data_IF_418959560787
#
_entry.id   IF_418959560787
#
_cell.length_a   1.000
_cell.length_b   1.000
_cell.length_c   1.000
_cell.angle_alpha   90.00
_cell.angle_beta   90.00
_cell.angle_gamma   90.00
#
_symmetry.space_group_name_H-M   'P 1'
#
loop_
_entity.id
_entity.type
_entity.pdbx_description
1 polymer ?
#
# COMPACT_ATOMS: atom_id res chain seq x y z
N UNK A 1 7.53 -45.70 2.75
CA UNK A 1 8.87 -46.66 2.63
C UNK A 1 7.87 -47.55 3.41
N UNK A 2 7.64 -48.94 2.55
CA UNK A 2 7.55 -50.03 3.59
C UNK A 2 8.68 -51.19 3.92
N UNK A 3 8.78 -51.81 4.19
CA UNK A 3 10.15 -52.50 5.00
C UNK A 3 10.20 -54.11 3.48
N UNK A 4 9.01 -54.30 3.01
CA UNK A 4 9.31 -55.42 1.99
C UNK A 4 8.10 -54.68 0.46
N UNK A 5 8.70 -55.43 -0.26
CA UNK A 5 7.82 -55.22 -1.28
C UNK A 5 5.78 -55.32 -1.39
N UNK A 6 5.12 -54.48 -1.99
CA UNK A 6 3.85 -54.06 -1.57
C UNK A 6 3.56 -54.34 -3.00
N UNK A 7 2.02 -54.85 -2.83
CA UNK A 7 1.29 -55.39 -4.08
C UNK A 7 0.10 -53.98 -4.52
N UNK A 8 0.46 -52.97 -5.45
CA UNK A 8 -0.22 -51.14 -5.81
C UNK A 8 -1.74 -51.57 -5.29
N UNK A 9 -2.55 -52.06 -5.86
CA UNK A 9 -3.86 -52.00 -6.33
C UNK A 9 -4.49 -51.88 -4.57
N UNK A 10 -3.94 -53.36 -3.45
CA UNK A 10 -4.67 -53.17 -2.54
C UNK A 10 -4.26 -52.62 -1.48
N UNK A 11 -2.77 -52.29 -1.68
CA UNK A 11 -2.03 -51.39 -1.08
C UNK A 11 -3.35 -49.66 -0.46
N UNK A 12 -3.60 -49.27 -2.07
CA UNK A 12 -4.61 -48.06 -2.15
C UNK A 12 -5.67 -47.89 -1.83
N UNK A 13 -6.14 -49.60 -2.06
CA UNK A 13 -7.64 -50.07 -1.50
C UNK A 13 -7.65 -49.65 0.01
N UNK A 14 -6.71 -50.12 0.91
CA UNK A 14 -6.90 -50.40 1.86
C UNK A 14 -6.13 -49.01 2.85
N UNK A 15 -5.59 -47.81 1.58
CA UNK A 15 -5.38 -46.67 1.96
C UNK A 15 -6.75 -45.52 3.04
N UNK A 16 -6.41 -45.18 3.90
CA UNK A 16 -7.54 -44.29 4.66
C UNK A 16 -6.80 -42.72 5.59
N UNK A 17 -7.45 -41.42 4.62
CA UNK A 17 -6.64 -40.54 5.41
C UNK A 17 -7.58 -39.34 5.90
N UNK A 18 -7.59 -39.06 7.62
CA UNK A 18 -8.31 -38.18 8.37
C UNK A 18 -7.73 -37.37 8.89
N UNK A 19 -8.04 -36.25 8.70
CA UNK A 19 -9.54 -35.85 7.80
C UNK A 19 -9.27 -35.83 5.84
N UNK A 20 -10.58 -36.13 5.69
CA UNK A 20 -10.33 -36.74 4.27
C UNK A 20 -9.17 -35.79 3.17
N UNK A 21 -8.00 -36.36 2.93
CA UNK A 21 -7.30 -35.27 1.68
C UNK A 21 -6.92 -36.14 0.63
N UNK A 22 -7.43 -35.98 -0.70
CA UNK A 22 -7.42 -36.31 -2.18
C UNK A 22 -5.93 -35.79 -2.50
N UNK A 23 -5.31 -37.09 -2.56
CA UNK A 23 -4.02 -37.28 -3.29
C UNK A 23 -3.97 -37.99 -4.68
N UNK A 24 -2.78 -38.03 -5.19
CA UNK A 24 -2.28 -38.51 -6.36
C UNK A 24 -1.62 -39.33 -5.77
N UNK A 25 -1.28 -40.72 -6.42
CA UNK A 25 0.02 -41.63 -6.24
C UNK A 25 0.75 -42.35 -7.38
N UNK A 26 1.83 -42.83 -6.86
CA UNK A 26 2.96 -43.20 -7.66
C UNK A 26 3.77 -44.09 -7.11
N UNK A 27 4.20 -44.83 -7.60
CA UNK A 27 5.16 -46.19 -6.85
C UNK A 27 6.46 -45.63 -7.59
N UNK A 28 7.42 -45.56 -6.49
CA UNK A 28 8.75 -45.09 -7.20
C UNK A 28 9.80 -46.72 -7.62
N UNK A 29 9.25 -47.52 -6.74
CA UNK A 29 9.93 -48.88 -6.68
C UNK A 29 8.54 -49.99 -5.60
N UNK A 30 8.92 -50.67 -6.45
CA UNK A 30 8.19 -51.95 -5.41
C UNK A 30 7.40 -51.67 -3.72
N UNK A 31 8.54 -51.13 -2.91
CA UNK A 31 8.66 -50.32 -1.94
C UNK A 31 8.01 -49.20 -1.18
N UNK A 32 8.05 -48.36 -2.34
CA UNK A 32 8.07 -47.14 -2.01
C UNK A 32 6.82 -46.55 -2.58
N UNK A 33 6.21 -46.14 -1.99
CA UNK A 33 5.00 -45.34 -2.43
C UNK A 33 5.12 -44.23 -1.93
N UNK A 34 4.81 -43.10 -2.95
CA UNK A 34 4.38 -41.56 -2.67
C UNK A 34 2.89 -41.07 -3.20
N UNK A 35 2.64 -40.28 -2.00
CA UNK A 35 1.20 -39.84 -1.73
C UNK A 35 1.36 -37.81 -1.69
N UNK A 36 0.95 -37.58 -3.14
CA UNK A 36 1.07 -35.90 -3.29
C UNK A 36 -0.42 -35.64 -3.59
N UNK A 37 -0.36 -34.81 -2.19
CA UNK A 37 -2.03 -33.94 -1.92
C UNK A 37 -2.14 -33.03 -2.98
N UNK A 38 -3.46 -33.02 -3.77
CA UNK A 38 -3.79 -32.90 -4.96
C UNK A 38 -4.43 -31.02 -4.02
N UNK A 39 -4.62 -30.99 -2.79
CA UNK A 39 -4.52 -29.46 -2.38
C UNK A 39 -4.04 -29.45 -1.52
N UNK A 40 -3.45 -28.20 -0.84
CA UNK A 40 -2.91 -27.40 0.39
C UNK A 40 -3.31 -28.31 1.98
N UNK A 41 -2.31 -28.97 2.61
CA UNK A 41 -2.34 -29.44 3.56
C UNK A 41 -2.94 -28.25 4.23
N UNK A 42 -4.05 -28.70 5.80
CA UNK A 42 -4.36 -27.61 6.16
C UNK A 42 -3.46 -27.20 7.31
N UNK A 43 -3.35 -26.14 7.95
CA UNK A 43 -2.40 -25.61 8.88
C UNK A 43 -2.30 -26.08 10.45
N UNK A 44 -1.33 -25.99 10.94
CA UNK A 44 -1.79 -26.75 12.71
C UNK A 44 -2.61 -27.74 12.63
N UNK A 45 -2.64 -28.63 11.73
CA UNK A 45 -3.52 -29.70 11.33
C UNK A 45 -2.87 -31.17 11.59
N UNK A 46 -3.45 -31.96 12.47
CA UNK A 46 -3.20 -33.31 12.50
C UNK A 46 -3.51 -34.35 11.54
N UNK A 47 -2.64 -34.46 10.42
CA UNK A 47 -3.41 -35.83 9.48
C UNK A 47 -3.26 -37.49 10.15
N UNK A 48 -4.21 -38.23 9.93
CA UNK A 48 -4.26 -39.56 10.41
C UNK A 48 -4.16 -40.64 9.09
N UNK A 49 -2.90 -41.38 8.69
CA UNK A 49 -2.77 -41.82 6.90
C UNK A 49 -3.11 -43.41 7.81
N UNK A 50 -3.96 -44.26 7.62
CA UNK A 50 -4.20 -45.82 8.00
C UNK A 50 -3.98 -46.43 6.84
N UNK A 51 -3.48 -47.62 6.82
CA UNK A 51 -3.30 -48.79 5.90
C UNK A 51 -3.98 -49.87 6.73
N UNK A 52 -5.26 -50.52 6.22
CA UNK A 52 -5.99 -51.75 6.82
C UNK A 52 -5.41 -52.71 6.47
N UNK A 53 -6.25 -54.24 7.15
CA UNK A 53 -5.90 -54.93 7.31
C UNK A 53 -5.93 -55.83 5.34
N UNK A 54 -6.27 -55.06 4.98
CA UNK A 54 -6.30 -55.34 3.58
C UNK A 54 -5.62 -55.36 2.34
N UNK A 55 -4.45 -54.96 2.82
CA UNK A 55 -3.51 -54.34 1.91
C UNK A 55 -2.44 -55.49 1.88
N UNK A 56 -2.18 -56.17 0.97
CA UNK A 56 -1.12 -56.84 0.77
C UNK A 56 0.40 -57.25 0.47
N UNK A 57 1.06 -57.76 0.44
CA UNK A 57 2.74 -57.94 -0.18
C UNK A 57 2.42 -58.14 -1.05
N UNK A 58 3.48 -57.77 -2.06
CA UNK A 58 3.68 -58.74 -3.44
C UNK A 58 3.58 -60.05 -3.74
N UNK A 59 3.73 -60.27 -2.53
CA UNK A 59 3.68 -62.00 -2.47
C UNK A 59 2.24 -62.85 -2.52
N UNK A 60 1.13 -61.97 -1.83
CA UNK A 60 -0.27 -61.96 -1.91
C UNK A 60 -0.36 -62.71 -0.33
N UNK A 61 0.47 -62.36 0.52
CA UNK A 61 -0.09 -62.31 1.63
C UNK A 61 -0.37 -61.32 2.22
N UNK A 62 -1.68 -60.88 3.43
CA UNK A 62 -1.54 -59.73 3.87
C UNK A 62 -0.38 -59.27 4.76
N UNK A 63 -0.33 -57.99 4.66
CA UNK A 63 1.12 -56.93 4.88
C UNK A 63 0.52 -56.81 6.12
N UNK A 64 -0.05 -56.48 7.13
CA UNK A 64 -0.26 -55.62 8.24
C UNK A 64 -1.22 -56.57 9.02
N UNK A 65 -0.71 -57.17 10.13
CA UNK A 65 -1.74 -58.04 11.07
C UNK A 65 -2.64 -57.40 12.03
N UNK A 66 -2.49 -55.75 12.10
CA UNK A 66 -3.46 -54.99 12.29
C UNK A 66 -3.49 -53.37 11.73
N UNK A 67 -4.08 -52.87 11.84
CA UNK A 67 -4.36 -51.11 10.86
C UNK A 67 -2.93 -50.50 11.32
N UNK A 68 -2.20 -50.17 10.59
CA UNK A 68 -0.82 -49.74 10.04
C UNK A 68 -1.49 -48.16 10.32
N UNK A 69 -1.21 -47.38 11.30
CA UNK A 69 -1.32 -46.00 11.30
C UNK A 69 -0.33 -45.11 11.72
N UNK A 70 -0.12 -43.87 10.91
CA UNK A 70 0.82 -42.64 11.16
C UNK A 70 0.26 -41.46 10.80
N UNK A 71 0.81 -40.71 11.76
CA UNK A 71 0.29 -39.57 12.25
C UNK A 71 1.15 -38.08 11.28
N UNK A 72 0.81 -37.55 10.92
CA UNK A 72 1.04 -36.49 10.37
C UNK A 72 0.53 -35.31 11.02
N UNK A 73 1.51 -33.99 11.77
CA UNK A 73 1.14 -33.04 12.09
C UNK A 73 2.03 -32.06 11.51
N UNK A 74 0.88 -31.27 10.90
CA UNK A 74 1.87 -30.27 9.97
C UNK A 74 1.75 -28.84 11.32
N UNK A 75 2.84 -28.20 10.52
CA UNK A 75 2.82 -26.78 11.74
C UNK A 75 2.14 -25.81 11.31
N UNK A 76 1.97 -24.66 12.61
CA UNK A 76 1.33 -23.85 12.47
C UNK A 76 1.98 -22.34 11.91
N UNK A 77 3.65 -22.29 11.51
CA UNK A 77 4.57 -21.40 10.76
C UNK A 77 4.70 -22.35 9.15
N UNK A 78 3.76 -21.76 8.05
CA UNK A 78 4.60 -22.35 6.85
C UNK A 78 6.33 -22.59 7.03
N UNK A 79 7.00 -23.86 7.14
CA UNK A 79 7.54 -24.08 6.77
C UNK A 79 8.04 -24.13 4.94
N UNK A 80 7.97 -22.53 4.59
CA UNK A 80 8.56 -22.83 3.33
C UNK A 80 9.98 -23.10 3.42
N UNK A 81 10.24 -24.36 3.15
CA UNK A 81 11.60 -24.89 2.15
C UNK A 81 12.04 -23.45 1.68
N UNK A 82 13.09 -23.38 2.29
CA UNK A 82 13.60 -21.49 2.21
C UNK A 82 13.44 -21.70 0.98
N UNK A 83 12.72 -20.49 0.35
CA UNK A 83 12.58 -20.02 -1.27
C UNK A 83 13.61 -19.87 -1.85
N UNK A 84 14.38 -20.85 -2.38
CA UNK A 84 16.02 -20.77 -3.30
C UNK A 84 15.32 -19.70 -4.29
N UNK A 85 13.94 -19.16 -4.37
CA UNK A 85 13.61 -18.13 -5.39
C UNK A 85 12.74 -17.16 -4.83
N UNK A 86 12.88 -15.75 -5.42
CA UNK A 86 11.52 -15.22 -4.61
C UNK A 86 11.43 -13.54 -5.64
N UNK A 87 10.39 -12.89 -5.86
CA UNK A 87 10.31 -11.75 -6.75
C UNK A 87 10.54 -10.39 -6.04
N UNK A 88 11.67 -10.70 -4.90
CA UNK A 88 11.99 -9.47 -3.88
C UNK A 88 11.62 -9.39 -2.87
N UNK A 89 11.32 -8.21 -2.14
CA UNK A 89 10.79 -8.03 -0.71
C UNK A 89 9.46 -7.12 -1.26
N UNK A 90 8.54 -6.76 -0.25
CA UNK A 90 7.51 -5.88 -0.50
C UNK A 90 6.03 -6.75 -1.03
N UNK A 91 5.58 -5.68 -1.59
CA UNK A 91 4.63 -6.44 -2.32
C UNK A 91 4.69 -5.34 -4.30
N UNK A 92 5.13 -6.45 -4.99
CA UNK A 92 5.35 -6.26 -5.90
C UNK A 92 4.36 -6.28 -7.07
N UNK A 93 3.98 -5.85 -8.07
CA UNK A 93 3.21 -5.82 -9.48
C UNK A 93 4.42 -5.49 -10.89
N UNK A 94 4.02 -6.28 -11.07
CA UNK A 94 5.35 -5.49 -12.47
C UNK A 94 4.21 -5.89 -13.67
N UNK A 95 4.82 -4.30 -14.55
CA UNK A 95 4.08 -4.63 -15.55
C UNK A 95 4.76 -4.75 -16.56
N UNK A 96 4.69 -5.72 -17.91
CA UNK A 96 5.23 -6.02 -18.81
C UNK A 96 4.61 -5.48 -20.02
N UNK A 97 5.05 -5.20 -21.27
CA UNK A 97 4.44 -4.55 -22.51
C UNK A 97 4.26 -5.64 -23.04
N UNK A 98 3.14 -5.78 -23.40
CA UNK A 98 2.13 -7.11 -24.71
C UNK A 98 3.17 -7.25 -26.11
N UNK A 99 3.19 -5.88 -26.38
CA UNK A 99 4.29 -6.84 -27.61
C UNK A 99 5.78 -6.38 -27.57
N UNK A 100 6.24 -6.10 -26.33
CA UNK A 100 7.71 -5.82 -26.18
C UNK A 100 8.61 -6.94 -25.17
N UNK A 101 9.52 -6.62 -24.89
CA UNK A 101 10.13 -7.45 -23.96
C UNK A 101 10.22 -7.73 -22.86
N UNK A 102 9.32 -9.27 -23.01
CA UNK A 102 8.47 -9.68 -21.83
C UNK A 102 8.52 -10.37 -20.81
N UNK A 103 10.36 -9.48 -20.23
CA UNK A 103 11.09 -10.08 -19.24
C UNK A 103 10.51 -9.59 -17.43
N UNK A 104 10.25 -10.87 -17.14
CA UNK A 104 10.30 -10.70 -15.66
C UNK A 104 11.31 -11.00 -14.86
N UNK A 105 11.73 -10.01 -13.63
CA UNK A 105 12.92 -10.11 -12.78
C UNK A 105 12.58 -10.83 -11.49
N UNK A 106 13.76 -12.12 -11.27
CA UNK A 106 13.33 -12.74 -10.12
C UNK A 106 14.57 -13.02 -9.61
N UNK A 107 14.65 -12.95 -8.03
CA UNK A 107 16.39 -13.03 -7.07
C UNK A 107 16.27 -14.61 -6.89
N UNK A 108 17.45 -15.36 -6.62
CA UNK A 108 18.18 -16.00 -6.17
C UNK A 108 18.49 -15.67 -4.56
N UNK A 109 18.35 -16.42 -3.55
CA UNK A 109 18.69 -15.62 -2.03
C UNK A 109 20.11 -16.53 -2.43
N UNK A 110 20.75 -15.68 -1.21
CA UNK A 110 21.87 -15.58 -1.14
C UNK A 110 22.38 -16.74 -0.02
N UNK A 111 23.34 -17.75 0.08
CA UNK A 111 23.32 -19.26 1.00
C UNK A 111 22.67 -20.70 -0.10
N UNK A 112 22.38 -20.71 -1.21
CA UNK A 112 21.71 -21.75 -2.05
C UNK A 112 22.21 -21.88 -3.13
N UNK A 113 22.62 -23.37 -3.08
CA UNK A 113 23.08 -23.76 -4.59
C UNK A 113 22.43 -24.32 -5.39
N UNK A 114 21.11 -23.39 -5.36
CA UNK A 114 19.86 -23.76 -5.89
C UNK A 114 20.18 -23.59 -7.53
N UNK A 115 20.18 -25.32 -8.18
CA UNK A 115 19.46 -25.31 -9.50
C UNK A 115 18.91 -24.88 -9.95
N UNK A 116 18.82 -23.86 -11.38
CA UNK A 116 17.43 -23.58 -12.21
C UNK A 116 17.04 -24.65 -12.54
N UNK A 117 17.15 -25.86 -12.53
CA UNK A 117 16.29 -27.47 -12.68
C UNK A 117 15.20 -27.28 -12.52
N UNK A 118 14.18 -27.92 -12.78
CA UNK A 118 12.74 -27.70 -12.21
C UNK A 118 11.95 -27.00 -12.06
N UNK A 119 12.91 -25.57 -12.25
CA UNK A 119 11.49 -24.33 -12.57
C UNK A 119 10.59 -24.03 -13.34
N UNK A 120 9.81 -24.04 -12.75
CA UNK A 120 8.61 -23.62 -13.84
C UNK A 120 7.79 -22.45 -13.43
N UNK A 121 7.28 -21.68 -14.67
CA UNK A 121 6.32 -20.41 -14.20
C UNK A 121 4.63 -21.02 -14.53
N UNK A 122 3.89 -20.29 -13.60
CA UNK A 122 2.48 -20.68 -14.12
C UNK A 122 2.56 -19.48 -13.79
N UNK A 123 0.80 -19.16 -14.91
CA UNK A 123 -0.06 -17.42 -14.74
C UNK A 123 -0.92 -18.43 -14.19
N UNK A 124 -1.85 -17.58 -13.53
CA UNK A 124 -2.87 -17.69 -13.32
C UNK A 124 -3.75 -16.39 -13.62
N UNK A 125 -5.32 -16.20 -14.07
CA UNK A 125 -5.74 -15.29 -14.95
C UNK A 125 -6.61 -14.80 -13.67
N UNK A 126 -6.72 -12.82 -13.43
CA UNK A 126 -6.88 -12.38 -12.76
C UNK A 126 -8.30 -11.31 -13.37
N UNK A 127 -9.65 -11.14 -12.59
CA UNK A 127 -10.25 -10.24 -13.02
C UNK A 127 -10.19 -9.07 -12.33
N UNK A 128 -10.66 -7.80 -12.90
CA UNK A 128 -10.34 -6.94 -11.79
C UNK A 128 -11.23 -6.97 -10.29
N UNK A 129 -11.95 -7.81 -10.13
CA UNK A 129 -12.65 -7.80 -9.02
C UNK A 129 -12.16 -8.16 -8.02
N UNK A 130 -10.71 -9.55 -8.72
CA UNK A 130 -10.58 -10.55 -7.99
C UNK A 130 -9.12 -9.69 -7.54
N UNK A 131 -8.42 -8.68 -8.16
CA UNK A 131 -7.28 -8.05 -7.75
C UNK A 131 -7.54 -6.72 -6.95
N UNK A 132 -8.61 -5.91 -7.41
CA UNK A 132 -8.87 -4.45 -6.81
C UNK A 132 -9.06 -4.40 -4.86
N UNK A 133 -9.51 -5.51 -4.58
CA UNK A 133 -9.45 -5.54 -3.21
C UNK A 133 -8.37 -6.00 -2.27
N UNK A 134 -7.43 -5.97 -3.10
CA UNK A 134 -5.91 -7.23 -2.95
C UNK A 134 -5.28 -5.59 -2.58
N UNK A 135 -5.15 -4.98 -3.71
CA UNK A 135 -4.06 -3.75 -4.31
C UNK A 135 -4.10 -3.22 -2.60
N UNK A 136 -5.17 -2.85 -1.89
CA UNK A 136 -4.64 -2.76 -0.49
C UNK A 136 -3.51 -3.30 0.63
N UNK A 137 -3.64 -4.50 0.28
CA UNK A 137 -2.31 -5.54 1.13
C UNK A 137 -1.55 -4.97 0.49
N UNK A 138 -1.28 -4.70 -0.67
CA UNK A 138 0.17 -4.72 -1.35
C UNK A 138 0.75 -3.25 -0.44
N UNK A 139 -0.10 -2.87 -0.16
CA UNK A 139 0.80 -1.41 0.17
C UNK A 139 1.06 -1.20 1.90
N UNK A 140 0.34 -2.20 2.18
CA UNK A 140 0.67 -2.41 4.59
C UNK A 140 1.46 -2.98 4.48
N UNK A 141 2.61 -3.30 3.76
CA UNK A 141 3.76 -3.63 4.36
C UNK A 141 4.85 -2.73 4.76
N UNK A 142 4.59 -2.03 5.55
CA UNK A 142 5.40 -0.64 6.15
C UNK A 142 6.76 -0.90 6.49
N UNK A 143 7.11 -2.27 6.98
CA UNK A 143 8.50 -2.70 7.82
C UNK A 143 9.24 -3.06 6.97
N UNK A 144 10.11 -3.01 6.64
CA UNK A 144 11.47 -3.11 5.77
C UNK A 144 11.87 -4.19 6.83
N UNK A 145 11.30 -4.71 7.33
CA UNK A 145 11.56 -5.49 8.53
C UNK A 145 10.64 -6.86 7.91
N UNK A 146 9.77 -6.84 7.17
CA UNK A 146 9.17 -8.41 6.93
C UNK A 146 9.64 -9.24 5.92
N UNK A 147 10.87 -9.43 6.70
CA UNK A 147 11.90 -10.31 5.85
C UNK A 147 11.55 -11.72 5.56
N UNK A 148 10.53 -12.21 6.75
CA UNK A 148 9.91 -13.15 7.06
C UNK A 148 8.16 -13.24 6.98
N UNK A 149 8.56 -13.72 5.03
CA UNK A 149 6.47 -14.49 4.88
C UNK A 149 5.52 -14.11 5.33
N UNK A 150 4.98 -13.01 5.27
CA UNK A 150 3.25 -12.77 5.46
C UNK A 150 2.37 -13.68 4.95
N UNK A 151 2.23 -14.51 5.33
CA UNK A 151 1.43 -15.38 3.83
C UNK A 151 -0.39 -15.16 4.00
N UNK A 152 -0.32 -13.61 3.35
CA UNK A 152 -1.21 -12.89 3.18
C UNK A 152 -0.71 -12.32 1.44
N UNK A 153 0.41 -12.30 1.45
CA UNK A 153 1.25 -11.82 0.00
C UNK A 153 0.39 -13.15 -1.31
N UNK A 154 0.42 -14.27 -0.83
CA UNK A 154 0.02 -15.08 -1.84
C UNK A 154 -1.43 -15.37 -2.28
N UNK A 155 -1.98 -15.06 -3.78
CA UNK A 155 -3.37 -15.26 -4.04
C UNK A 155 -3.07 -16.91 -3.40
N UNK A 156 -4.26 -17.77 -2.97
CA UNK A 156 -4.43 -19.03 -3.44
C UNK A 156 -5.20 -19.69 -4.64
N UNK A 157 -4.10 -19.85 -5.32
CA UNK A 157 -3.99 -20.29 -6.95
C UNK A 157 -4.59 -21.93 -6.81
N UNK A 158 -4.72 -22.35 -5.55
CA UNK A 158 -5.42 -23.64 -5.55
C UNK A 158 -6.54 -23.85 -6.28
N UNK A 159 -7.55 -22.15 -5.94
CA UNK A 159 -8.70 -21.96 -6.36
C UNK A 159 -8.65 -20.91 -7.63
N UNK A 160 -7.23 -20.91 -8.33
CA UNK A 160 -7.67 -20.56 -9.74
C UNK A 160 -7.19 -21.15 -10.88
N UNK A 161 -7.63 -21.48 -12.13
CA UNK A 161 -7.20 -21.70 -12.68
C UNK A 161 -5.75 -21.63 -13.60
N UNK A 162 -5.33 -22.51 -13.52
CA UNK A 162 -3.47 -22.55 -14.59
C UNK A 162 -4.06 -21.95 -16.33
N UNK A 163 -3.86 -21.31 -16.85
CA UNK A 163 -4.30 -21.07 -17.82
C UNK A 163 -2.59 -21.13 -18.79
N UNK A 164 -1.23 -20.81 -18.21
CA UNK A 164 -0.33 -20.87 -18.90
C UNK A 164 0.68 -21.59 -17.97
N UNK A 165 1.23 -22.54 -18.23
CA UNK A 165 2.33 -22.76 -17.52
C UNK A 165 3.83 -23.28 -18.59
N UNK A 166 4.95 -23.22 -18.33
CA UNK A 166 6.19 -23.29 -19.10
C UNK A 166 7.39 -23.68 -17.80
N UNK A 167 8.37 -24.87 -18.51
CA UNK A 167 9.85 -24.59 -17.70
C UNK A 167 10.38 -23.04 -18.35
N UNK A 168 11.00 -22.68 -17.45
CA UNK A 168 12.36 -21.89 -17.28
C UNK A 168 13.51 -22.38 -17.76
N UNK A 169 13.87 -22.57 -18.89
CA UNK A 169 15.16 -22.94 -19.77
C UNK A 169 15.68 -21.83 -20.10
N UNK A 170 14.96 -20.53 -20.42
CA UNK A 170 16.63 -19.07 -20.79
C UNK A 170 16.26 -18.14 -19.40
N UNK A 171 17.07 -18.47 -18.66
CA UNK A 171 17.35 -17.62 -17.53
C UNK A 171 18.46 -16.88 -17.98
N UNK A 172 18.39 -15.34 -17.92
CA UNK A 172 19.63 -14.66 -18.29
C UNK A 172 19.75 -14.41 -16.63
N UNK A 173 21.31 -14.27 -16.23
CA UNK A 173 21.82 -13.47 -14.90
C UNK A 173 21.91 -12.22 -15.70
N UNK A 174 21.81 -10.96 -14.61
CA UNK A 174 22.68 -9.87 -15.17
C UNK A 174 24.14 -10.20 -15.22
N UNK A 175 24.52 -10.58 -14.19
CA UNK A 175 26.08 -10.61 -13.64
C UNK A 175 26.61 -11.51 -13.04
N UNK A 176 28.07 -12.19 -13.12
CA UNK A 176 28.20 -13.12 -12.29
C UNK A 176 27.80 -13.52 -11.13
N UNK A 177 28.09 -11.87 -10.44
CA UNK A 177 27.83 -11.80 -8.88
C UNK A 177 26.49 -11.47 -8.52
N UNK A 178 25.47 -11.25 -9.46
CA UNK A 178 23.98 -10.60 -9.16
C UNK A 178 23.18 -11.88 -8.72
N UNK A 179 22.27 -11.46 -7.51
CA UNK A 179 21.41 -12.27 -6.98
C UNK A 179 20.50 -12.48 -8.46
N UNK A 180 20.24 -11.71 -8.84
CA UNK A 180 18.90 -10.99 -10.16
C UNK A 180 19.21 -11.41 -11.25
N UNK A 181 17.92 -12.39 -11.51
CA UNK A 181 17.98 -13.38 -12.94
C UNK A 181 16.48 -12.65 -13.61
N UNK A 182 16.49 -13.25 -15.03
CA UNK A 182 15.48 -13.12 -15.47
C UNK A 182 15.10 -14.11 -16.49
N UNK A 183 13.68 -14.27 -16.92
CA UNK A 183 13.13 -14.63 -17.55
C UNK A 183 12.45 -14.14 -18.56
N UNK A 184 11.45 -14.93 -19.93
CA UNK A 184 10.61 -14.22 -20.30
C UNK A 184 9.16 -14.95 -20.88
N UNK A 185 8.37 -14.14 -20.74
CA UNK A 185 6.52 -14.57 -20.79
C UNK A 185 6.68 -15.10 -22.14
N UNK A 186 6.03 -16.32 -22.51
CA UNK A 186 5.69 -16.89 -24.01
C UNK A 186 4.89 -15.69 -24.81
N UNK A 187 4.81 -15.43 -25.78
CA UNK A 187 4.79 -14.58 -26.86
C UNK A 187 2.97 -14.85 -26.74
N UNK A 188 2.50 -15.85 -26.99
CA UNK A 188 1.71 -16.52 -26.94
C UNK A 188 0.47 -16.21 -25.48
N UNK A 189 0.98 -15.58 -24.70
CA UNK A 189 0.40 -15.33 -23.42
C UNK A 189 -0.35 -13.85 -24.22
N UNK A 190 -1.71 -13.70 -23.68
CA UNK A 190 -1.95 -12.89 -24.14
C UNK A 190 -2.30 -11.29 -23.05
N UNK A 191 -2.20 -10.14 -23.55
CA UNK A 191 -2.77 -9.38 -22.16
C UNK A 191 -3.57 -9.45 -21.46
N UNK A 192 -3.38 -9.38 -20.35
CA UNK A 192 -4.24 -9.50 -18.89
C UNK A 192 -3.56 -8.71 -17.34
N UNK A 193 -4.24 -9.17 -16.56
CA UNK A 193 -4.26 -9.37 -15.56
C UNK A 193 -3.92 -10.82 -14.67
N UNK A 194 -2.70 -11.60 -14.02
CA UNK A 194 -2.13 -12.42 -13.64
C UNK A 194 -1.18 -12.43 -12.40
N UNK A 195 -1.61 -13.75 -11.80
CA UNK A 195 -1.06 -14.11 -10.92
C UNK A 195 0.29 -15.05 -11.52
N UNK A 196 1.33 -14.90 -11.10
CA UNK A 196 2.34 -15.35 -11.74
C UNK A 196 2.92 -16.32 -10.37
N UNK A 197 3.00 -17.54 -10.15
CA UNK A 197 3.98 -18.74 -9.56
C UNK A 197 5.30 -19.01 -9.98
N UNK A 198 5.83 -18.88 -9.03
CA UNK A 198 7.26 -19.58 -9.09
C UNK A 198 7.28 -21.13 -8.79
N UNK A 199 7.57 -21.96 -9.48
CA UNK A 199 7.73 -23.35 -8.62
C UNK A 199 8.20 -24.19 -8.79
N UNK A 200 9.44 -25.17 -8.03
CA UNK A 200 10.29 -26.00 -8.27
C UNK A 200 9.86 -27.37 -7.85
N UNK A 201 9.73 -28.24 -8.93
CA UNK A 201 9.57 -29.42 -8.39
C UNK A 201 8.42 -29.85 -7.94
N UNK A 202 7.65 -28.69 -8.21
CA UNK A 202 5.98 -28.73 -7.61
C UNK A 202 5.90 -28.00 -6.61
N UNK A 203 6.87 -27.54 -5.66
CA UNK A 203 7.01 -26.08 -4.74
C UNK A 203 6.71 -25.08 -5.17
N UNK A 204 5.77 -24.22 -4.61
CA UNK A 204 5.79 -23.10 -4.54
C UNK A 204 6.66 -21.92 -4.12
N UNK A 205 7.78 -21.35 -4.57
CA UNK A 205 8.72 -20.95 -4.15
C UNK A 205 8.05 -19.32 -3.76
N UNK A 206 7.59 -18.69 -5.07
CA UNK A 206 7.36 -17.13 -4.51
C UNK A 206 5.83 -16.93 -6.06
N UNK A 207 4.83 -15.70 -5.25
CA UNK A 207 4.05 -15.25 -6.64
C UNK A 207 4.48 -13.75 -6.56
N UNK A 208 3.98 -13.29 -7.60
CA UNK A 208 4.22 -11.91 -8.04
C UNK A 208 2.81 -11.48 -8.60
N UNK A 209 1.89 -10.39 -8.96
CA UNK A 209 0.86 -9.56 -9.32
C UNK A 209 2.05 -8.97 -11.22
N UNK A 210 0.98 -9.74 -11.96
CA UNK A 210 1.57 -9.14 -13.08
C UNK A 210 0.17 -8.71 -13.93
N UNK A 211 0.74 -7.57 -14.33
CA UNK A 211 0.11 -6.90 -15.94
C UNK A 211 0.97 -7.04 -17.32
N UNK A 212 0.54 -7.70 -18.50
CA UNK A 212 0.77 -7.91 -19.52
C UNK A 212 -0.09 -6.61 -19.88
N UNK A 213 0.64 -5.53 -20.61
CA UNK A 213 -0.42 -4.55 -21.42
C UNK A 213 0.57 -3.83 -23.06
N UNK A 214 -0.20 -3.28 -23.06
CA UNK A 214 0.36 -2.44 -24.27
C UNK A 214 0.22 -0.75 -23.98
N UNK A 215 -0.62 -1.02 -22.73
CA UNK A 215 -1.18 0.49 -22.06
C UNK A 215 -0.95 0.91 -20.85
N UNK A 216 -0.04 2.77 -20.77
CA UNK A 216 -0.34 3.23 -19.56
C UNK A 216 -1.50 3.97 -18.92
N UNK A 217 -1.03 4.37 -17.69
CA UNK A 217 -2.51 5.00 -17.13
C UNK A 217 -1.41 5.86 -15.86
N UNK A 218 -2.21 7.48 -16.31
CA UNK A 218 -1.41 8.19 -15.28
C UNK A 218 -2.78 8.96 -14.62
N UNK A 219 -2.46 8.84 -13.10
CA UNK A 219 -3.88 9.59 -12.75
C UNK A 219 -3.31 10.94 -11.53
N UNK A 220 -4.07 11.80 -11.63
CA UNK A 220 -4.04 12.76 -11.00
C UNK A 220 -4.97 13.26 -10.17
N UNK A 221 -5.19 12.96 -8.81
CA UNK A 221 -6.18 13.42 -7.96
C UNK A 221 -6.33 15.16 -7.50
N UNK A 222 -7.29 15.57 -7.77
CA UNK A 222 -7.79 16.64 -6.92
C UNK A 222 -8.60 16.06 -5.61
N UNK A 223 -9.48 17.46 -5.17
CA UNK A 223 -10.23 16.99 -3.88
C UNK A 223 -11.17 16.76 -4.26
N UNK A 224 -12.15 16.68 -5.36
CA UNK A 224 -13.46 15.62 -5.66
C UNK A 224 -12.95 15.09 -6.83
N UNK A 225 -12.22 15.15 -8.01
CA UNK A 225 -12.14 14.65 -8.89
C UNK A 225 -10.69 13.89 -9.17
N UNK A 226 -10.64 13.47 -10.37
CA UNK A 226 -9.37 12.30 -10.63
C UNK A 226 -9.34 12.85 -12.18
N UNK A 227 -8.33 13.36 -12.21
CA UNK A 227 -7.77 13.22 -14.18
C UNK A 227 -6.67 11.53 -14.28
N UNK A 228 -7.43 11.72 -15.67
CA UNK A 228 -6.85 9.97 -15.72
C UNK A 228 -6.48 10.56 -17.38
N UNK A 229 -5.13 9.98 -17.47
CA UNK A 229 -4.78 9.90 -19.25
C UNK A 229 -4.31 8.83 -19.17
N UNK A 230 -4.70 8.34 -20.25
CA UNK A 230 -4.24 6.60 -20.88
C UNK A 230 -3.36 6.70 -22.25
N UNK A 231 -2.47 6.04 -22.58
CA UNK A 231 -1.57 6.51 -23.55
C UNK A 231 -1.39 4.74 -23.74
N UNK A 232 -0.92 4.12 -25.00
CA UNK A 232 -0.03 3.06 -25.62
C UNK A 232 1.57 3.59 -25.01
N UNK A 233 2.22 2.39 -24.28
CA UNK A 233 3.29 2.73 -23.43
C UNK A 233 4.59 3.12 -24.85
N UNK A 234 4.12 3.31 -26.26
CA UNK A 234 4.52 4.28 -26.86
C UNK A 234 4.29 5.63 -27.08
N UNK A 235 3.03 6.35 -26.00
CA UNK A 235 3.00 7.48 -25.96
C UNK A 235 1.95 7.73 -26.49
N UNK A 236 1.14 7.11 -27.83
CA UNK A 236 0.27 7.37 -28.57
C UNK A 236 -1.38 7.45 -27.77
N UNK A 237 -2.13 8.88 -27.46
CA UNK A 237 -2.64 8.77 -26.72
C UNK A 237 -4.15 7.61 -27.01
N UNK A 238 -4.76 7.46 -25.94
CA UNK A 238 -5.46 5.93 -26.37
C UNK A 238 -7.26 6.50 -25.54
N UNK A 239 -7.94 6.85 -26.71
CA UNK A 239 -9.68 7.68 -27.01
C UNK A 239 -10.28 6.24 -27.04
N UNK A 240 -11.78 6.92 -26.55
CA UNK A 240 -12.84 5.62 -26.28
C UNK A 240 -12.27 4.80 -25.22
N UNK A 241 -11.60 4.60 -24.33
CA UNK A 241 -11.40 3.74 -23.43
C UNK A 241 -11.91 3.71 -22.31
N UNK A 242 -12.81 2.57 -21.49
CA UNK A 242 -13.47 3.05 -20.75
C UNK A 242 -12.36 2.67 -19.53
N UNK A 243 -12.56 3.72 -17.98
CA UNK A 243 -12.16 4.74 -17.19
C UNK A 243 -13.03 4.01 -16.01
N UNK A 244 -12.45 3.32 -14.86
CA UNK A 244 -13.04 2.99 -13.58
C UNK A 244 -12.70 3.57 -12.51
N UNK A 245 -12.77 4.12 -11.37
CA UNK A 245 -12.16 3.99 -10.14
C UNK A 245 -12.91 3.63 -9.11
N UNK A 246 -12.23 2.84 -8.26
CA UNK A 246 -12.71 2.11 -7.11
C UNK A 246 -12.15 2.78 -5.90
N UNK A 247 -12.87 2.32 -4.56
CA UNK A 247 -12.41 2.45 -3.47
C UNK A 247 -11.25 1.12 -2.83
N UNK A 248 -10.93 1.13 -1.70
CA UNK A 248 -10.36 0.21 -0.91
C UNK A 248 -10.80 -1.54 -1.18
N UNK A 249 -12.55 -1.49 -0.83
CA UNK A 249 -12.87 -2.43 -0.86
C UNK A 249 -13.52 -2.83 -2.14
N UNK A 250 -13.17 -2.24 -3.18
CA UNK A 250 -13.42 -2.71 -4.46
C UNK A 250 -14.87 -2.41 -4.89
N UNK A 251 -15.14 -1.13 -3.88
CA UNK A 251 -16.76 -0.50 -4.63
C UNK A 251 -16.34 0.15 -6.06
N UNK A 252 -17.15 0.60 -6.76
CA UNK A 252 -17.24 1.55 -7.94
C UNK A 252 -17.28 3.08 -7.87
N UNK A 253 -16.55 4.05 -7.34
CA UNK A 253 -16.35 4.97 -6.80
C UNK A 253 -17.31 6.12 -8.09
N UNK A 254 -16.32 6.06 -9.51
CA UNK A 254 -16.50 6.91 -10.73
C UNK A 254 -16.50 5.99 -11.78
N UNK A 255 -16.59 5.96 -13.24
CA UNK A 255 -16.36 5.59 -14.66
C UNK A 255 -16.46 6.92 -15.39
N UNK A 256 -16.38 6.86 -16.42
CA UNK A 256 -16.21 7.37 -17.66
C UNK A 256 -15.21 6.87 -18.87
N UNK A 257 -15.06 7.45 -19.75
CA UNK A 257 -14.53 7.29 -20.89
C UNK A 257 -13.26 7.77 -21.25
N UNK A 258 -12.34 7.79 -22.12
CA UNK A 258 -11.20 8.71 -22.78
C UNK A 258 -11.64 9.46 -23.63
N UNK A 259 -11.21 10.63 -23.45
CA UNK A 259 -11.22 11.48 -25.06
C UNK A 259 -10.41 11.20 -25.80
N UNK A 260 -10.25 12.37 -27.47
CA UNK A 260 -9.66 11.88 -28.53
C UNK A 260 -8.30 12.66 -28.02
N UNK A 261 -7.55 13.00 -26.81
CA UNK A 261 -6.29 13.32 -26.42
C UNK A 261 -6.38 12.07 -25.23
N UNK A 262 -6.60 11.01 -25.16
CA UNK A 262 -6.48 9.77 -23.79
C UNK A 262 -7.18 10.42 -22.48
N UNK A 263 -7.83 11.32 -22.40
CA UNK A 263 -8.16 11.76 -21.30
C UNK A 263 -9.51 11.49 -20.50
N UNK A 264 -9.92 11.05 -19.62
CA UNK A 264 -10.90 11.38 -18.83
C UNK A 264 -10.93 11.97 -17.48
N UNK A 265 -11.60 13.19 -16.92
CA UNK A 265 -11.65 13.63 -15.87
C UNK A 265 -13.51 12.93 -15.00
N UNK A 266 -13.22 12.34 -14.00
CA UNK A 266 -14.56 12.08 -13.34
C UNK A 266 -14.51 12.31 -11.76
N UNK A 267 -15.63 12.99 -11.89
CA UNK A 267 -15.86 13.49 -10.39
C UNK A 267 -15.90 12.37 -9.33
N UNK A 268 -15.71 12.82 -8.25
CA UNK A 268 -15.80 11.44 -7.33
C UNK A 268 -17.04 12.10 -5.86
N UNK A 269 -17.53 10.87 -5.83
CA UNK A 269 -18.50 10.90 -4.68
C UNK A 269 -17.77 11.23 -3.03
N UNK A 270 -18.56 11.82 -2.29
CA UNK A 270 -17.48 12.42 -0.66
C UNK A 270 -17.92 10.96 0.10
N UNK A 271 -18.11 10.05 -0.33
CA UNK A 271 -18.86 8.67 0.53
C UNK A 271 -17.10 8.13 0.55
N UNK A 272 -16.23 7.82 -0.35
CA UNK A 272 -15.04 6.77 0.19
C UNK A 272 -14.09 6.99 -0.64
N UNK A 273 -12.62 7.12 -0.12
CA UNK A 273 -11.18 7.84 -0.67
C UNK A 273 -11.08 6.80 -1.78
N UNK A 274 -10.68 7.73 -2.95
CA UNK A 274 -10.20 6.66 -4.17
C UNK A 274 -8.68 5.77 -3.95
N UNK A 275 -8.68 4.56 -4.17
CA UNK A 275 -7.52 3.40 -3.82
C UNK A 275 -7.12 3.49 -5.74
N UNK A 276 -7.41 2.98 -6.77
CA UNK A 276 -7.30 2.76 -8.14
C UNK A 276 -7.99 3.21 -9.01
N UNK A 277 -7.33 3.53 -10.00
CA UNK A 277 -7.69 3.55 -11.41
C UNK A 277 -8.01 2.56 -12.12
N UNK A 278 -8.41 1.73 -13.06
CA UNK A 278 -8.43 1.17 -14.11
C UNK A 278 -8.61 1.48 -15.52
N UNK A 279 -8.08 1.20 -16.46
CA UNK A 279 -8.51 1.50 -17.98
C UNK A 279 -7.89 0.14 -18.69
N UNK A 280 -9.22 -0.25 -19.51
CA UNK A 280 -9.28 -0.98 -20.21
C UNK A 280 -9.14 -1.01 -21.91
N UNK A 281 -9.02 -1.43 -22.75
CA UNK A 281 -9.26 -1.73 -23.98
C UNK A 281 -9.52 -3.07 -24.42
N UNK A 282 -10.06 -3.86 -24.40
CA UNK A 282 -10.88 -5.17 -24.48
C UNK A 282 -10.37 -5.88 -23.30
N UNK A 283 -9.36 -7.03 -23.68
CA UNK A 283 -9.11 -7.86 -22.21
C UNK A 283 -7.54 -7.40 -21.69
N UNK A 284 -7.09 -6.30 -22.39
CA UNK A 284 -5.99 -5.26 -22.06
C UNK A 284 -6.37 -4.37 -20.72
N UNK A 285 -5.78 -4.48 -19.75
CA UNK A 285 -6.21 -3.36 -18.35
C UNK A 285 -4.49 -3.20 -18.01
N UNK A 286 -4.45 -1.52 -17.91
CA UNK A 286 -3.42 -1.08 -17.18
C UNK A 286 -4.12 -0.06 -15.89
N UNK A 287 -3.51 -0.18 -14.88
CA UNK A 287 -3.90 0.41 -13.60
C UNK A 287 -2.55 1.32 -12.74
N UNK A 288 -3.34 1.86 -12.22
CA UNK A 288 -2.20 2.68 -11.20
C UNK A 288 -3.45 3.24 -9.84
N UNK A 289 -2.41 2.54 -8.70
CA UNK A 289 -2.79 3.01 -7.48
C UNK A 289 -2.19 4.47 -7.22
N UNK A 290 -3.82 5.19 -6.83
CA UNK A 290 -3.60 6.76 -6.75
C UNK A 290 -3.83 7.11 -4.97
N UNK A 291 -4.07 5.89 -3.97
CA UNK A 291 -3.46 6.03 -2.86
C UNK A 291 -2.50 6.59 -2.55
N UNK A 292 -2.81 8.29 -1.63
CA UNK A 292 -1.72 8.85 -1.32
C UNK A 292 -0.75 8.27 -0.26
N UNK A 293 0.56 7.94 -1.29
CA UNK A 293 2.17 7.70 -0.46
C UNK A 293 2.34 9.42 0.06
N UNK A 294 2.73 9.68 1.30
CA UNK A 294 2.86 10.86 1.94
C UNK A 294 4.69 11.21 1.60
N UNK A 295 4.22 11.77 0.42
CA UNK A 295 5.79 12.50 0.30
C UNK A 295 6.09 13.62 1.05
N UNK A 296 6.84 13.69 1.76
CA UNK A 296 7.19 14.42 2.59
C UNK A 296 8.13 15.46 2.19
N UNK A 297 7.63 15.55 1.30
CA UNK A 297 7.97 16.81 0.98
C UNK A 297 7.38 18.80 1.86
N UNK A 298 8.25 18.71 2.40
CA UNK A 298 7.74 19.74 3.22
C UNK A 298 7.94 21.01 2.48
N UNK A 299 8.15 21.05 1.41
CA UNK A 299 8.17 22.16 0.28
C UNK A 299 7.89 22.15 -0.97
N UNK A 300 6.69 21.14 -1.29
CA UNK A 300 5.39 21.07 -2.21
C UNK A 300 4.23 22.53 -1.34
N UNK A 301 4.56 23.86 -2.38
CA UNK A 301 3.74 24.84 -1.66
C UNK A 301 2.51 24.69 -2.26
N UNK A 302 1.98 23.95 -2.69
CA UNK A 302 0.67 23.24 -2.71
C UNK A 302 -0.05 23.58 -1.60
N UNK A 303 -0.21 24.61 -0.78
CA UNK A 303 -1.53 24.63 -0.23
C UNK A 303 -2.85 24.33 -0.43
N UNK A 304 -3.17 23.18 0.50
CA UNK A 304 -4.36 22.70 0.61
C UNK A 304 -5.37 24.12 0.15
N UNK A 305 -5.94 24.08 -0.97
CA UNK A 305 -6.93 25.12 -1.52
C UNK A 305 -8.13 25.12 -0.36
N UNK A 306 -7.81 26.24 0.73
CA UNK A 306 -8.62 26.10 1.50
C UNK A 306 -9.65 27.40 0.98
N UNK A 307 -11.05 27.48 1.47
CA UNK A 307 -11.93 28.67 0.70
C UNK A 307 -11.42 30.30 1.42
N UNK A 308 -10.48 30.27 2.30
CA UNK A 308 -9.88 31.24 2.81
C UNK A 308 -8.69 31.02 3.66
N UNK A 309 -7.95 31.79 3.48
CA UNK A 309 -6.28 32.45 4.63
C UNK A 309 -6.57 33.27 4.93
N UNK A 310 -5.73 33.29 6.30
CA UNK A 310 -5.90 34.28 7.82
C UNK A 310 -4.61 34.69 8.07
N UNK A 311 -4.00 36.05 7.96
CA UNK A 311 -3.21 36.53 9.22
C UNK A 311 -3.39 36.93 10.46
N UNK A 312 -2.77 36.42 11.39
CA UNK A 312 -3.48 36.42 12.62
C UNK A 312 -2.06 37.23 13.83
N UNK A 313 -2.08 38.81 13.73
CA UNK A 313 -0.99 39.09 14.65
C UNK A 313 -1.69 39.94 16.19
N UNK A 314 -1.24 40.00 17.17
CA UNK A 314 -1.34 40.60 18.46
C UNK A 314 -0.28 42.04 18.69
N UNK A 315 -0.85 42.79 19.01
CA UNK A 315 0.16 44.30 19.46
C UNK A 315 1.70 44.17 19.56
N UNK A 316 1.73 42.30 20.49
CA UNK A 316 3.34 42.74 20.76
C UNK A 316 3.07 41.04 20.84
N UNK A 317 4.68 40.27 20.45
CA UNK A 317 4.66 39.23 20.53
C UNK A 317 4.89 38.69 21.64
N UNK A 318 5.13 39.68 23.20
CA UNK A 318 5.06 39.20 24.40
C UNK A 318 4.42 39.97 25.28
N UNK A 319 3.85 39.47 26.44
CA UNK A 319 2.95 39.70 26.95
C UNK A 319 3.62 39.65 28.59
N UNK A 320 2.99 40.38 29.68
CA UNK A 320 3.03 39.76 31.18
C UNK A 320 1.31 39.59 31.62
N UNK A 321 1.63 38.52 32.63
CA UNK A 321 0.41 38.97 33.04
C UNK A 321 -0.71 39.89 33.65
N UNK A 322 -1.94 40.16 33.54
CA UNK A 322 -2.78 41.51 33.71
C UNK A 322 -2.38 42.38 32.41
N UNK A 323 -1.80 42.20 31.68
CA UNK A 323 -2.33 42.76 30.47
C UNK A 323 -3.13 42.63 29.44
N UNK A 324 -3.34 43.57 28.91
CA UNK A 324 -5.01 43.64 27.69
C UNK A 324 -3.72 43.31 26.49
N UNK A 325 -4.29 42.51 25.78
CA UNK A 325 -3.92 41.61 24.26
C UNK A 325 -4.78 42.24 23.44
N UNK A 326 -4.02 43.00 22.62
CA UNK A 326 -4.91 43.50 21.24
C UNK A 326 -4.68 42.46 20.38
N UNK A 327 -5.50 42.39 19.18
CA UNK A 327 -5.49 41.34 18.26
C UNK A 327 -5.95 41.42 17.48
N UNK A 328 -5.24 41.57 15.58
CA UNK A 328 -5.93 41.89 14.47
C UNK A 328 -5.79 40.64 13.62
N UNK A 329 -6.87 40.17 13.01
CA UNK A 329 -7.08 39.24 12.06
C UNK A 329 -7.31 39.59 9.96
N UNK A 330 -6.81 39.15 9.68
CA UNK A 330 -6.59 39.93 8.00
C UNK A 330 -6.99 38.12 7.44
N UNK A 331 -8.38 38.15 6.74
CA UNK A 331 -8.86 37.58 5.88
C UNK A 331 -9.40 37.54 4.54
N UNK A 332 -8.40 36.67 3.92
CA UNK A 332 -8.86 36.68 2.46
C UNK A 332 -9.73 35.42 2.01
N UNK A 333 -10.31 35.33 0.76
CA UNK A 333 -10.43 33.96 0.08
C UNK A 333 -9.46 33.85 -0.81
N UNK A 334 -9.06 32.25 -0.72
CA UNK A 334 -8.10 31.89 -1.73
C UNK A 334 -8.77 30.94 -2.48
N UNK A 335 -8.49 31.50 -3.87
CA UNK A 335 -8.66 30.46 -5.00
C UNK A 335 -7.45 30.34 -5.55
N UNK A 336 -6.72 29.30 -5.33
CA UNK A 336 -5.62 28.44 -5.73
C UNK A 336 -4.62 29.60 -5.65
N UNK A 337 -4.14 30.23 -4.31
CA UNK A 337 -3.38 31.48 -4.07
C UNK A 337 -2.99 32.87 -5.13
N UNK A 338 -4.93 33.04 -5.44
CA UNK A 338 -5.47 34.20 -5.99
C UNK A 338 -5.93 34.98 -5.18
N UNK A 339 -5.69 35.86 -3.79
CA UNK A 339 -6.47 36.46 -3.06
C UNK A 339 -7.15 37.47 -3.33
N UNK A 340 -8.25 37.00 -2.22
CA UNK A 340 -9.11 38.41 -2.87
C UNK A 340 -10.03 38.58 -1.54
N UNK A 341 -10.09 40.03 -1.64
CA UNK A 341 -10.97 40.36 -0.27
C UNK A 341 -12.24 39.62 0.23
N UNK A 342 -12.42 39.37 1.53
CA UNK A 342 -13.68 38.62 1.82
C UNK A 342 -14.92 39.75 2.08
N UNK A 343 -14.99 41.02 2.11
CA UNK A 343 -16.32 42.19 2.15
C UNK A 343 -16.34 42.46 3.82
N UNK A 344 -16.88 43.50 4.12
CA UNK A 344 -17.93 43.68 5.37
C UNK A 344 -18.71 41.93 6.02
N UNK A 345 -19.13 42.04 6.82
CA UNK A 345 -19.92 40.88 7.41
C UNK A 345 -19.99 39.46 7.68
N UNK A 346 -18.66 39.16 7.27
CA UNK A 346 -18.39 37.69 7.33
C UNK A 346 -17.90 37.85 9.09
N UNK A 347 -18.96 36.74 9.71
CA UNK A 347 -19.18 36.39 10.81
C UNK A 347 -17.50 35.35 11.35
N UNK A 348 -17.12 35.28 12.84
CA UNK A 348 -15.96 34.08 12.95
C UNK A 348 -16.12 34.26 14.27
N UNK A 349 -15.36 32.80 15.31
CA UNK A 349 -14.96 32.75 16.35
C UNK A 349 -13.94 32.93 16.54
N UNK A 350 -13.93 33.80 17.23
CA UNK A 350 -12.09 34.08 17.98
C UNK A 350 -12.24 33.24 19.21
N UNK A 351 -11.06 32.45 19.42
CA UNK A 351 -10.60 31.65 20.55
C UNK A 351 -9.47 31.70 20.87
N UNK A 352 -9.49 32.03 22.49
CA UNK A 352 -7.60 32.36 23.52
C UNK A 352 -7.63 31.35 24.40
N UNK A 353 -7.03 30.39 24.16
CA UNK A 353 -6.39 29.61 24.79
C UNK A 353 -4.69 29.96 26.02
N UNK A 354 -4.60 29.35 26.86
CA UNK A 354 -3.66 29.62 28.01
C UNK A 354 -2.34 28.67 27.26
N UNK A 355 -1.64 28.60 28.31
CA UNK A 355 -0.41 27.44 27.98
C UNK A 355 -0.87 26.18 28.03
N UNK A 356 -1.93 25.72 28.76
CA UNK A 356 -2.23 24.67 28.82
C UNK A 356 -3.20 24.41 28.50
N UNK A 357 -3.63 24.79 27.08
CA UNK A 357 -4.30 24.76 25.94
C UNK A 357 -5.62 25.04 27.02
N UNK A 358 -6.37 25.49 27.54
CA UNK A 358 -7.66 25.92 28.49
C UNK A 358 -8.33 27.51 27.71
N UNK A 359 -9.33 26.94 27.21
CA UNK A 359 -10.16 28.10 26.50
C UNK A 359 -10.25 28.76 27.48
N UNK A 360 -9.87 30.55 27.30
CA UNK A 360 -9.98 31.46 28.73
C UNK A 360 -10.65 32.95 27.54
N UNK A 361 -11.03 32.65 26.36
CA UNK A 361 -11.91 33.91 26.00
C UNK A 361 -12.55 32.97 24.74
N UNK A 362 -13.98 33.31 23.99
CA UNK A 362 -14.43 33.07 23.49
C UNK A 362 -14.79 34.45 23.11
N UNK A 363 -14.91 34.30 21.91
CA UNK A 363 -16.15 35.76 20.94
C UNK A 363 -16.32 35.95 19.33
N UNK A 364 -17.27 36.08 19.42
CA UNK A 364 -18.06 36.26 18.21
C UNK A 364 -17.48 37.52 17.35
N UNK A 365 -16.76 37.21 16.28
CA UNK A 365 -16.19 39.13 15.66
C UNK A 365 -16.95 39.42 14.48
N UNK A 366 -17.08 40.36 13.55
CA UNK A 366 -17.56 40.22 12.08
C UNK A 366 -16.58 40.95 11.17
N UNK A 367 -16.20 41.32 10.17
CA UNK A 367 -15.43 41.50 9.10
C UNK A 367 -16.09 42.82 9.01
N UNK A 368 -14.54 43.74 8.98
CA UNK A 368 -14.70 45.29 7.91
C UNK A 368 -14.53 44.86 6.86
N UNK A 369 -14.89 46.38 5.87
CA UNK A 369 -15.19 46.27 4.52
C UNK A 369 -13.43 45.89 4.32
N UNK A 370 -12.26 45.65 4.90
CA UNK A 370 -10.81 45.33 4.35
C UNK A 370 -10.94 43.98 4.70
N UNK A 371 -11.97 43.10 5.19
CA UNK A 371 -11.87 41.96 5.80
C UNK A 371 -11.18 41.85 7.01
N UNK A 372 -10.85 42.45 7.63
CA UNK A 372 -10.43 42.91 8.96
C UNK A 372 -11.05 42.49 10.37
N UNK A 373 -10.89 41.80 11.42
CA UNK A 373 -11.55 41.46 12.48
C UNK A 373 -11.02 42.03 13.58
N UNK A 374 -10.87 42.46 14.55
CA UNK A 374 -10.15 42.69 15.43
C UNK A 374 -10.97 42.72 17.41
N UNK A 375 -10.06 42.89 17.93
CA UNK A 375 -10.84 42.47 19.55
C UNK A 375 -9.21 42.43 20.44
N UNK A 376 -10.31 42.84 21.69
CA UNK A 376 -9.22 42.71 22.69
C UNK A 376 -9.46 41.69 23.65
N UNK A 377 -8.48 41.53 24.64
CA UNK A 377 -8.77 40.21 25.75
C UNK A 377 -7.44 40.61 27.18
N UNK A 378 -8.47 40.91 28.17
CA UNK A 378 -7.44 40.88 29.49
C UNK A 378 -6.91 39.92 30.32
N UNK A 379 -5.88 39.67 30.19
CA UNK A 379 -5.21 38.23 31.05
C UNK A 379 -5.27 39.05 32.61
N UNK A 380 -5.55 37.59 33.13
CA UNK A 380 -5.70 37.59 34.69
C UNK A 380 -4.43 37.99 35.35
N UNK A 381 -4.28 38.84 36.45
CA UNK A 381 -2.71 38.51 37.34
C UNK A 381 -2.45 37.83 37.40
N UNK A 382 -3.07 36.63 37.62
CA UNK A 382 -2.40 35.39 38.08
C UNK A 382 -2.62 34.39 37.09
N UNK A 383 -2.76 34.86 36.15
CA UNK A 383 -2.75 34.17 34.49
C UNK A 383 -0.97 33.34 34.07
N UNK A 384 -1.30 32.21 33.57
CA UNK A 384 -0.23 31.19 33.41
C UNK A 384 0.65 31.84 32.91
N UNK A 385 1.95 31.68 32.89
CA UNK A 385 3.17 31.94 31.58
C UNK A 385 3.51 30.82 30.75
N UNK A 386 3.43 31.44 29.77
CA UNK A 386 4.21 29.96 28.73
C UNK A 386 3.28 30.39 26.83
N UNK A 387 3.20 29.83 26.11
CA UNK A 387 2.63 30.00 24.79
C UNK A 387 1.36 30.01 24.81
N UNK A 388 0.62 31.14 24.63
CA UNK A 388 -0.86 31.37 24.58
C UNK A 388 -1.33 31.40 22.98
N UNK A 389 -2.00 30.54 22.97
CA UNK A 389 -2.88 30.86 21.26
C UNK A 389 -4.06 31.06 20.78
N UNK A 390 -3.90 32.62 19.85
CA UNK A 390 -5.38 32.93 19.30
C UNK A 390 -5.95 32.11 18.20
N UNK A 391 -7.21 32.10 18.25
CA UNK A 391 -7.75 31.35 16.87
C UNK A 391 -8.47 32.03 16.35
N UNK A 392 -9.33 32.02 14.64
CA UNK A 392 -9.94 32.36 14.21
C UNK A 392 -10.72 31.29 13.31
N UNK A 393 -11.94 30.87 13.94
CA UNK A 393 -12.78 29.84 13.27
C UNK A 393 -13.70 30.71 12.42
N UNK A 394 -13.89 30.48 10.95
CA UNK A 394 -14.85 30.79 9.72
C UNK A 394 -15.80 29.89 9.78
N UNK A 395 -16.60 29.64 9.34
CA UNK A 395 -17.68 29.12 8.57
C UNK A 395 -17.69 27.90 9.53
N UNK A 396 -19.47 27.24 9.39
CA UNK A 396 -19.73 25.78 10.09
C UNK A 396 -19.82 24.94 9.18
N UNK A 397 -19.60 23.77 9.41
CA UNK A 397 -20.31 23.05 8.27
C UNK A 397 -20.00 21.40 9.48
N UNK A 398 -21.30 20.52 9.51
CA UNK A 398 -20.98 19.36 10.09
C UNK A 398 -21.13 19.49 11.84
N UNK A 399 -21.09 20.63 12.53
CA UNK A 399 -20.76 21.15 14.01
C UNK A 399 -19.56 21.68 14.01
N UNK A 400 -18.77 21.62 12.94
CA UNK A 400 -17.06 21.82 12.94
C UNK A 400 -16.59 23.20 11.74
N UNK A 401 -16.03 24.03 12.15
CA UNK A 401 -14.92 25.14 11.45
C UNK A 401 -15.27 24.76 10.47
N UNK A 402 -15.08 25.32 9.14
CA UNK A 402 -14.60 25.13 8.22
C UNK A 402 -13.35 25.84 7.30
N UNK A 403 -12.76 26.30 8.31
CA UNK A 403 -11.90 27.38 8.46
C UNK A 403 -11.07 27.83 9.84
N UNK A 404 -9.78 27.12 10.11
CA UNK A 404 -9.42 27.65 11.48
C UNK A 404 -8.31 28.18 11.17
N UNK A 405 -7.82 29.68 11.56
CA UNK A 405 -6.26 30.07 11.55
C UNK A 405 -5.75 29.70 13.06
N UNK A 406 -4.45 29.82 13.57
CA UNK A 406 -3.80 30.50 14.98
C UNK A 406 -3.01 31.42 14.63
N UNK A 407 -2.88 31.76 15.44
CA UNK A 407 -1.32 32.69 16.23
C UNK A 407 -0.93 32.38 17.81
N UNK A 408 0.07 31.98 17.50
CA UNK A 408 0.89 31.89 18.86
C UNK A 408 1.50 33.92 19.66
N UNK A 409 1.24 33.59 20.48
CA UNK A 409 1.60 34.50 21.61
C UNK A 409 2.13 34.32 22.90
N UNK A 410 3.32 35.23 23.80
CA UNK A 410 3.85 34.91 24.65
C UNK A 410 3.42 35.68 25.95
N UNK A 411 2.95 34.76 26.91
CA UNK A 411 3.38 35.44 28.18
C UNK A 411 4.22 34.78 28.98
N UNK A 412 4.85 36.23 29.33
CA UNK A 412 5.98 35.64 30.86
C UNK A 412 6.01 36.90 31.49
N UNK A 413 6.60 36.42 32.95
CA UNK A 413 7.10 37.67 33.45
C UNK A 413 8.65 38.16 33.56
N UNK A 414 8.89 39.22 32.88
CA UNK A 414 9.79 39.75 32.53
C UNK A 414 9.72 41.21 32.86
N UNK A 415 11.45 41.80 32.94
CA UNK A 415 11.40 42.91 32.91
C UNK A 415 12.00 43.35 32.17
N UNK A 416 11.72 45.03 31.20
CA UNK A 416 12.18 45.58 29.93
C UNK A 416 13.49 45.75 30.39
N UNK A 417 14.60 45.65 30.01
CA UNK A 417 15.50 46.23 30.09
C UNK A 417 16.04 47.62 30.16
N UNK A 418 16.53 48.34 31.11
CA UNK A 418 16.50 49.51 30.80
C UNK A 418 18.40 50.29 29.87
N UNK A 419 19.04 49.09 29.76
CA UNK A 419 20.27 49.18 28.94
C UNK A 419 19.97 48.60 27.86
N UNK A 420 20.90 49.05 26.67
CA UNK A 420 21.45 48.17 25.12
C UNK A 420 22.81 47.55 25.50
N UNK A 421 22.55 46.46 24.44
CA UNK A 421 23.73 45.89 24.55
C UNK A 421 24.10 45.83 22.97
N UNK A 422 25.35 46.07 22.33
CA UNK A 422 25.82 46.14 21.13
C UNK A 422 27.02 45.04 21.51
N UNK A 423 26.77 44.24 20.24
CA UNK A 423 28.27 43.32 20.53
C UNK A 423 28.61 43.19 18.78
N UNK A 424 30.52 44.08 18.55
CA UNK A 424 30.73 44.44 17.74
C UNK A 424 31.72 43.64 17.93
N UNK A 425 32.20 42.65 16.68
CA UNK A 425 33.14 41.41 16.36
C UNK A 425 34.83 42.28 15.77
N UNK A 426 35.44 42.08 16.05
CA UNK A 426 36.70 42.63 15.75
C UNK A 426 36.97 41.90 13.84
N UNK A 427 36.12 40.81 13.78
CA UNK A 427 35.97 40.81 12.01
C UNK A 427 34.52 40.05 11.70
N UNK A 428 34.47 40.43 10.49
CA UNK A 428 33.07 40.09 9.73
C UNK A 428 33.22 38.42 9.50
N UNK A 429 33.69 37.36 9.48
CA UNK A 429 34.25 36.43 9.82
C UNK A 429 35.52 35.62 10.47
N UNK A 430 34.88 34.27 10.96
CA UNK A 430 36.23 33.50 11.86
C UNK A 430 36.14 32.42 10.91
N UNK A 431 37.41 32.13 10.20
CA UNK A 431 37.78 30.50 9.50
C UNK A 431 38.00 29.56 10.38
N UNK A 432 37.22 28.31 10.55
CA UNK A 432 37.99 27.20 10.96
C UNK A 432 39.63 27.12 10.73
N UNK A 433 40.47 27.05 11.95
CA UNK A 433 41.78 26.86 11.67
C UNK A 433 42.30 25.28 10.45
N UNK A 434 42.48 25.64 9.64
CA UNK A 434 42.92 24.27 8.79
C UNK A 434 43.67 23.33 9.38
N UNK A 435 43.66 21.96 9.78
CA UNK A 435 44.06 20.91 10.14
C UNK A 435 45.69 20.66 9.84
#
# INVERSE_FOLDING_TARGET
>A
MFDRPMEPTSTYAALQITPPLSTTHKWVDAQTLTLMPNIELGRNLTYQIEFDETAELATGQVAFAAPFQYELRTSNSSVTLSAAFGFGSGANMQVVQADGRRAVQFTRYAGEAASHDGLLATLHPLTPAQLIPRLEMVQNTNSEWDYYGSTVRRFRTSELEVAYSWPLTDIVRFNADSPAHEFTIPAEVPAGLYVLSLRQDGVLNDQLLLAITENTVVAKRARDSVLVWVTAIGGEAKANLPVQIFAADGSLLANGTTDDGGRAQLTLPPTAPPTAVLAQDGDDYTLVNIRSWFYWDNNSGGQRSEAFTANIYTDRPLYQPGHTVYYKAILRRDDDAILSNVGAGVTATVIIRDSRQNIIHTATVTSNEFGTFNGQFALTEGGMLGNYLVSLEVGVSNGRPTYTKSQTFKVEDYRKPDYTVSVTLDRPYYLPATP
#
